data_IF_147366875787
#
_entry.id   IF_147366875787
#
_cell.length_a   1.000
_cell.length_b   1.000
_cell.length_c   1.000
_cell.angle_alpha   90.00
_cell.angle_beta   90.00
_cell.angle_gamma   90.00
#
_symmetry.space_group_name_H-M   'P 1'
#
loop_
_entity.id
_entity.type
_entity.pdbx_description
1 polymer ?
#
# COMPACT_ATOMS: atom_id res chain seq x y z
N UNK A 1 -18.69 -3.69 -6.63
CA UNK A 1 -18.16 -5.33 -6.33
C UNK A 1 -18.98 -5.34 -5.20
N UNK A 2 -19.21 -6.89 -4.69
CA UNK A 2 -19.90 -7.38 -3.43
C UNK A 2 -18.76 -7.37 -2.76
N UNK A 3 -19.34 -7.21 -1.46
CA UNK A 3 -17.79 -7.59 -0.52
C UNK A 3 -17.34 -8.82 -0.14
N UNK A 4 -17.90 -9.65 -0.25
CA UNK A 4 -17.12 -11.19 -0.57
C UNK A 4 -16.27 -11.31 -1.39
N UNK A 5 -16.82 -10.41 -3.05
CA UNK A 5 -16.05 -10.33 -4.48
C UNK A 5 -14.76 -9.67 -3.53
N UNK A 6 -14.87 -8.91 -2.95
CA UNK A 6 -13.41 -7.73 -3.34
C UNK A 6 -12.57 -8.48 -1.69
N UNK A 7 -12.69 -9.65 -1.05
CA UNK A 7 -12.41 -9.96 0.32
C UNK A 7 -11.88 -11.33 -0.15
N UNK A 8 -12.45 -11.89 -1.21
CA UNK A 8 -11.57 -13.17 -1.91
C UNK A 8 -10.56 -12.59 -2.80
N UNK A 9 -11.15 -11.63 -3.58
CA UNK A 9 -10.22 -11.16 -4.40
C UNK A 9 -8.07 -10.57 -3.60
N UNK A 10 -8.59 -9.77 -2.49
CA UNK A 10 -7.51 -9.31 -1.96
C UNK A 10 -7.19 -10.65 -0.84
N UNK A 11 -7.76 -11.47 -0.41
CA UNK A 11 -7.35 -12.32 0.31
C UNK A 11 -7.61 -11.64 2.10
N UNK A 12 -8.69 -11.27 2.17
CA UNK A 12 -8.73 -10.36 3.70
C UNK A 12 -8.95 -11.06 4.47
N UNK A 13 -8.64 -10.52 5.60
CA UNK A 13 -8.26 -11.41 7.07
C UNK A 13 -9.13 -10.94 7.70
N UNK A 14 -9.46 -9.29 7.57
CA UNK A 14 -10.10 -8.34 8.60
C UNK A 14 -10.44 -7.47 8.27
N UNK A 15 -11.96 -7.10 8.64
CA UNK A 15 -12.35 -5.73 7.76
C UNK A 15 -13.12 -4.94 9.42
N UNK A 16 -12.89 -3.74 8.89
CA UNK A 16 -13.71 -3.05 10.09
C UNK A 16 -14.33 -1.43 9.26
N UNK A 17 -14.93 -1.01 9.67
CA UNK A 17 -16.50 0.11 9.46
C UNK A 17 -15.81 1.23 10.19
N UNK A 18 -15.62 2.19 10.54
CA UNK A 18 -15.25 2.84 11.31
C UNK A 18 -15.95 4.51 10.67
N UNK A 19 -16.34 5.60 11.58
CA UNK A 19 -16.83 6.51 11.31
C UNK A 19 -16.38 7.52 10.67
N UNK A 20 -14.64 7.23 10.80
CA UNK A 20 -13.51 7.98 9.56
C UNK A 20 -13.05 7.48 8.30
N UNK A 21 -13.63 5.77 8.45
CA UNK A 21 -13.12 5.22 6.79
C UNK A 21 -13.29 3.27 6.86
N UNK A 22 -12.92 2.98 6.07
CA UNK A 22 -12.73 1.14 6.19
C UNK A 22 -11.48 0.82 6.08
N UNK A 23 -11.08 -0.10 7.04
CA UNK A 23 -10.17 -0.81 7.16
C UNK A 23 -10.30 -2.32 6.94
N UNK A 24 -8.93 -2.16 6.02
CA UNK A 24 -8.74 -4.34 5.84
C UNK A 24 -7.64 -4.72 6.31
N UNK A 25 -6.92 -5.76 6.03
CA UNK A 25 -6.05 -6.25 5.64
C UNK A 25 -5.86 -7.18 5.23
N UNK A 26 -5.34 -7.35 3.91
CA UNK A 26 -5.12 -8.54 3.26
C UNK A 26 -3.73 -9.17 3.21
N UNK A 27 -3.96 -10.66 3.18
CA UNK A 27 -3.00 -11.42 3.47
C UNK A 27 -2.61 -11.94 1.53
N UNK A 28 -1.58 -11.28 1.52
CA UNK A 28 -0.95 -11.33 0.33
C UNK A 28 0.54 -12.31 -0.09
N UNK A 29 0.62 -13.35 -1.24
CA UNK A 29 1.68 -14.12 -0.83
C UNK A 29 2.85 -13.13 -0.93
N UNK A 30 3.98 -12.52 -0.27
CA UNK A 30 5.11 -11.73 -0.43
C UNK A 30 5.88 -12.15 -1.59
N UNK A 31 6.11 -11.56 -2.43
CA UNK A 31 7.62 -11.66 -3.33
C UNK A 31 9.15 -11.89 -2.71
N UNK A 32 9.07 -11.49 -1.24
CA UNK A 32 10.42 -11.44 -0.53
C UNK A 32 11.13 -12.50 -1.01
N UNK A 33 11.91 -12.45 -1.80
CA UNK A 33 13.10 -13.18 -2.58
C UNK A 33 14.08 -13.64 -1.38
N UNK A 34 13.50 -14.70 -0.38
CA UNK A 34 14.90 -15.01 0.23
C UNK A 34 14.38 -16.73 0.40
N UNK A 35 14.93 -17.47 -0.78
CA UNK A 35 14.90 -18.74 -1.29
C UNK A 35 15.01 -19.91 -0.13
N UNK A 36 14.49 -19.76 1.35
CA UNK A 36 15.10 -20.44 3.03
C UNK A 36 13.68 -20.29 3.43
N UNK A 37 13.03 -19.47 3.48
CA UNK A 37 11.64 -19.85 4.17
C UNK A 37 10.55 -19.92 4.05
N UNK A 38 9.54 -21.31 4.04
CA UNK A 38 8.57 -21.06 3.12
C UNK A 38 7.37 -20.45 3.36
N UNK A 39 6.34 -19.92 2.17
CA UNK A 39 5.57 -19.68 1.67
C UNK A 39 5.17 -18.37 2.78
N UNK A 40 5.62 -17.63 2.87
CA UNK A 40 5.45 -16.14 4.08
C UNK A 40 4.40 -15.50 3.08
N UNK A 41 3.54 -15.41 3.84
CA UNK A 41 2.06 -14.65 3.47
C UNK A 41 3.00 -13.15 4.25
N UNK A 42 2.77 -12.08 3.04
CA UNK A 42 2.61 -10.94 4.05
C UNK A 42 1.34 -10.03 3.93
N UNK A 43 1.37 -9.45 5.06
CA UNK A 43 -0.10 -8.77 5.79
C UNK A 43 0.18 -7.23 5.23
N UNK A 44 -0.89 -7.02 4.21
CA UNK A 44 -0.66 -5.40 3.67
C UNK A 44 -1.77 -4.66 3.92
N UNK A 45 -2.07 -3.68 5.25
CA UNK A 45 -2.72 -2.75 5.63
C UNK A 45 -3.88 -2.26 4.28
N UNK A 46 -4.66 -1.94 4.32
CA UNK A 46 -5.38 -1.22 3.19
C UNK A 46 -6.36 -0.07 4.00
N UNK A 47 -6.02 1.12 3.59
CA UNK A 47 -6.81 2.42 4.29
C UNK A 47 -7.73 3.03 3.74
N UNK A 48 -9.07 3.20 4.22
CA UNK A 48 -9.83 3.83 2.77
C UNK A 48 -10.26 5.50 4.01
N UNK A 49 -9.51 6.00 3.92
CA UNK A 49 -9.71 7.18 5.05
C UNK A 49 -11.09 8.16 4.51
N UNK A 50 -12.11 7.98 5.19
CA UNK A 50 -13.29 8.96 4.56
C UNK A 50 -13.86 8.75 3.46
N UNK A 51 -13.78 7.14 3.25
CA UNK A 51 -14.89 6.15 2.54
C UNK A 51 -16.16 5.81 3.32
N UNK A 52 -17.03 5.51 2.89
CA UNK A 52 -17.85 4.37 3.45
C UNK A 52 -17.96 3.40 2.34
N UNK A 53 -17.89 1.76 3.61
CA UNK A 53 -18.52 0.42 3.06
C UNK A 53 -18.79 0.55 1.35
N UNK A 54 -20.16 1.44 1.36
CA UNK A 54 -20.35 1.77 0.02
C UNK A 54 -19.64 2.34 -1.45
N UNK A 55 -18.89 3.03 -0.76
CA UNK A 55 -17.76 3.61 -2.00
C UNK A 55 -16.83 2.66 -1.92
N UNK A 56 -15.87 2.62 -1.22
CA UNK A 56 -14.94 1.40 -1.11
C UNK A 56 -15.59 -0.09 -2.14
N UNK A 57 -16.59 -0.39 -1.69
CA UNK A 57 -16.83 -1.37 -3.11
C UNK A 57 -17.09 -1.31 -4.28
N UNK A 58 -17.69 0.20 -4.62
CA UNK A 58 -18.08 1.13 -5.95
C UNK A 58 -16.79 1.44 -6.95
N UNK A 59 -15.35 1.39 -6.32
CA UNK A 59 -13.83 1.93 -6.60
C UNK A 59 -14.13 0.73 -7.42
N UNK A 60 -13.73 1.06 -8.92
CA UNK A 60 -13.42 0.86 -10.20
C UNK A 60 -12.08 -0.46 -9.99
N UNK A 61 -11.02 0.55 -9.33
CA UNK A 61 -9.58 0.18 -9.51
C UNK A 61 -9.27 -1.15 -8.97
N UNK A 62 -10.07 -1.62 -7.67
CA UNK A 62 -9.88 -3.10 -7.13
C UNK A 62 -9.27 -4.64 -7.86
N UNK A 63 -9.52 -4.37 -9.03
CA UNK A 63 -9.16 -5.53 -10.02
C UNK A 63 -8.10 -5.21 -10.72
N UNK A 64 -7.81 -3.86 -11.16
CA UNK A 64 -6.54 -3.73 -11.95
C UNK A 64 -5.48 -3.90 -11.07
N UNK A 65 -5.79 -2.83 -9.75
CA UNK A 65 -4.87 -2.29 -8.32
C UNK A 65 -4.12 -4.16 -8.20
N UNK A 66 -5.02 -4.72 -8.01
CA UNK A 66 -4.87 -5.99 -7.44
C UNK A 66 -3.64 -6.84 -8.35
N UNK A 67 -3.91 -7.09 -9.63
CA UNK A 67 -3.26 -7.36 -10.82
C UNK A 67 -1.38 -6.87 -11.04
N UNK A 68 -2.47 -5.64 -10.64
CA UNK A 68 -0.75 -4.22 -11.02
C UNK A 68 0.31 -4.50 -10.02
N UNK A 69 -0.34 -4.33 -8.86
CA UNK A 69 0.06 -4.09 -7.43
C UNK A 69 1.96 -4.61 -7.39
N UNK A 70 2.49 -5.84 -7.91
CA UNK A 70 3.81 -6.03 -7.97
C UNK A 70 4.94 -5.43 -8.89
N UNK A 71 3.80 -4.58 -10.21
CA UNK A 71 4.43 -3.92 -11.32
C UNK A 71 4.73 -2.19 -10.12
N UNK A 72 3.42 -2.14 -9.80
CA UNK A 72 3.81 -0.58 -9.12
C UNK A 72 4.70 -0.68 -7.54
N UNK A 73 4.61 -1.79 -6.88
CA UNK A 73 5.62 -2.15 -5.96
C UNK A 73 6.84 -1.68 -6.53
N UNK A 74 7.23 -2.52 -7.40
CA UNK A 74 8.64 -2.28 -8.19
C UNK A 74 8.66 -1.35 -8.55
N UNK A 75 7.90 -0.19 -9.40
CA UNK A 75 8.06 1.30 -9.89
C UNK A 75 8.03 2.35 -8.28
N UNK A 76 7.78 1.89 -7.55
CA UNK A 76 7.71 2.61 -5.87
C UNK A 76 9.26 2.75 -5.66
N UNK A 77 9.50 1.34 -5.24
CA UNK A 77 10.38 1.37 -4.85
C UNK A 77 11.92 1.96 -5.60
N UNK A 78 11.88 1.59 -7.09
CA UNK A 78 12.86 2.23 -8.01
C UNK A 78 12.64 4.26 -7.51
N UNK A 79 11.45 4.34 -7.21
CA UNK A 79 11.67 5.78 -6.72
C UNK A 79 12.11 6.30 -5.89
N UNK A 80 11.69 5.76 -4.73
CA UNK A 80 12.59 5.71 -3.67
C UNK A 80 13.93 5.49 -3.15
N UNK A 81 14.54 4.81 -4.11
CA UNK A 81 16.20 4.32 -4.39
C UNK A 81 16.66 5.39 -5.39
N UNK A 82 16.06 6.35 -5.84
CA UNK A 82 16.65 7.61 -6.50
C UNK A 82 16.56 8.77 -5.59
N UNK A 83 15.91 8.74 -4.89
CA UNK A 83 15.86 9.75 -3.73
C UNK A 83 17.00 9.44 -2.54
N UNK A 84 16.96 8.30 -2.36
CA UNK A 84 17.82 7.71 -1.19
C UNK A 84 19.14 7.74 -1.85
N UNK A 85 20.38 8.25 -0.95
CA UNK A 85 22.35 8.17 -1.22
C UNK A 85 21.94 6.22 -1.08
N UNK A 86 22.72 6.41 -2.05
CA UNK A 86 22.82 4.67 -2.36
C UNK A 86 24.07 3.64 -1.73
N UNK A 87 24.53 4.67 -0.88
CA UNK A 87 25.36 4.12 0.55
C UNK A 87 24.37 3.18 1.46
N UNK A 88 23.36 3.86 1.40
CA UNK A 88 22.21 3.22 2.71
C UNK A 88 21.79 1.54 1.69
N UNK A 89 21.64 0.56 1.87
CA UNK A 89 20.95 -0.91 1.80
C UNK A 89 19.58 -0.57 2.57
N UNK A 90 18.51 -0.04 2.20
CA UNK A 90 17.34 0.10 2.46
C UNK A 90 16.42 -0.99 2.01
N UNK A 91 16.07 -1.93 3.45
CA UNK A 91 15.01 -3.02 2.56
C UNK A 91 13.31 -2.09 3.17
N UNK A 92 12.95 -1.69 1.95
CA UNK A 92 11.94 -1.32 2.04
C UNK A 92 10.98 -2.86 1.66
N UNK A 93 9.70 -2.36 2.47
CA UNK A 93 8.52 -3.40 3.31
C UNK A 93 7.05 -2.85 2.82
N UNK A 94 6.73 -3.78 1.82
CA UNK A 94 5.11 -2.89 1.22
C UNK A 94 4.57 -2.97 2.86
N UNK A 95 3.57 -2.03 3.69
CA UNK A 95 3.11 -2.43 4.78
C UNK A 95 1.81 -1.89 4.54
N UNK A 96 1.75 -1.11 3.29
CA UNK A 96 0.01 -0.31 3.17
C UNK A 96 -0.25 0.47 1.80
N UNK A 97 -1.41 0.40 1.79
CA UNK A 97 -2.39 0.72 0.62
C UNK A 97 -2.99 1.99 1.34
N UNK A 98 -3.18 3.32 0.52
CA UNK A 98 -3.96 4.26 1.34
C UNK A 98 -4.45 4.94 0.44
N UNK A 99 -5.87 5.22 0.81
CA UNK A 99 -6.82 5.61 -0.41
C UNK A 99 -7.44 7.02 0.78
N UNK A 100 -7.51 8.44 0.28
CA UNK A 100 -7.79 9.41 1.04
C UNK A 100 -8.75 10.45 0.06
N UNK A 101 -9.55 10.59 0.39
CA UNK A 101 -10.96 11.54 -0.27
C UNK A 101 -10.22 12.96 0.15
N UNK A 102 -9.78 13.03 1.24
CA UNK A 102 -9.15 14.26 1.64
C UNK A 102 -7.60 14.88 0.10
N UNK A 103 -7.43 14.16 -0.39
CA UNK A 103 -6.47 14.25 -1.80
C UNK A 103 -5.19 14.07 -1.31
N UNK A 104 -4.65 13.70 -0.14
CA UNK A 104 -3.39 13.77 -0.09
C UNK A 104 -2.64 12.69 -0.97
N UNK A 105 -3.03 11.86 -1.44
CA UNK A 105 -2.98 10.85 -2.38
C UNK A 105 -3.02 10.72 -3.94
N UNK A 106 -3.37 12.09 -4.14
CA UNK A 106 -3.77 12.14 -5.72
C UNK A 106 -5.28 11.18 -5.61
N UNK A 107 -4.62 9.62 -6.05
CA UNK A 107 -6.21 8.58 -6.42
C UNK A 107 -5.09 7.48 -5.09
N UNK A 108 -4.13 6.82 -4.54
CA UNK A 108 -3.59 6.08 -3.64
C UNK A 108 -2.30 6.10 -3.51
N UNK A 109 -2.03 5.92 -2.40
CA UNK A 109 -0.16 5.46 -1.80
C UNK A 109 0.16 4.12 -1.50
N UNK A 110 1.40 3.67 -1.83
CA UNK A 110 2.05 2.71 -1.55
C UNK A 110 2.71 3.53 -0.17
N UNK A 111 2.71 2.32 1.14
CA UNK A 111 3.43 2.36 2.00
C UNK A 111 4.38 1.78 2.70
N UNK A 112 5.94 2.26 2.85
CA UNK A 112 6.79 1.18 2.96
C UNK A 112 7.40 2.02 4.33
N UNK A 113 7.58 0.37 4.89
CA UNK A 113 8.01 0.73 6.30
C UNK A 113 9.37 0.82 6.09
N UNK A 114 10.57 1.77 6.30
CA UNK A 114 12.02 1.43 6.19
C UNK A 114 12.37 1.12 7.98
N UNK A 115 11.69 1.23 9.12
CA UNK A 115 12.19 1.24 10.12
C UNK A 115 12.86 2.41 10.70
N UNK A 116 13.44 2.16 12.00
CA UNK A 116 13.70 3.37 12.97
C UNK A 116 14.51 4.18 12.60
N UNK A 117 14.31 5.35 12.48
CA UNK A 117 14.98 6.53 12.47
C UNK A 117 15.34 7.47 13.80
N UNK A 118 16.25 8.38 13.78
CA UNK A 118 16.51 9.27 14.89
C UNK A 118 14.92 10.13 15.05
N UNK A 119 14.18 10.27 14.20
CA UNK A 119 13.09 11.37 14.25
C UNK A 119 11.80 10.48 14.71
N UNK A 120 11.67 9.43 14.75
CA UNK A 120 11.06 8.16 15.44
C UNK A 120 10.58 7.16 13.84
N UNK A 121 9.73 6.10 13.62
CA UNK A 121 9.44 5.34 12.71
C UNK A 121 9.51 5.67 11.74
N UNK A 122 9.97 5.64 10.69
CA UNK A 122 10.09 5.89 9.38
C UNK A 122 9.28 5.48 8.02
N UNK A 123 8.47 5.99 7.55
CA UNK A 123 7.79 5.48 6.37
C UNK A 123 7.67 6.36 4.77
N UNK A 124 7.82 5.60 3.85
CA UNK A 124 7.87 6.00 2.87
C UNK A 124 6.77 6.13 2.01
N UNK A 125 6.15 6.86 1.29
CA UNK A 125 5.12 6.79 0.71
C UNK A 125 5.25 7.36 -0.77
N UNK A 126 4.82 6.44 -1.69
CA UNK A 126 4.80 7.19 -3.24
C UNK A 126 3.14 6.73 -3.39
N UNK A 127 2.53 8.17 -4.32
CA UNK A 127 1.16 8.31 -4.62
C UNK A 127 1.25 7.68 -5.87
N UNK A 128 0.11 7.42 -6.58
CA UNK A 128 -0.35 6.99 -7.79
C UNK A 128 -1.98 7.54 -8.41
N UNK A 129 -1.84 8.09 -9.21
CA UNK A 129 -3.52 8.63 -10.06
C UNK A 129 -4.27 7.39 -10.21
N UNK A 130 -5.24 8.18 -10.80
CA UNK A 130 -6.45 7.02 -11.23
C UNK A 130 -5.72 6.08 -12.14
N UNK A 131 -4.88 6.45 -13.25
CA UNK A 131 -4.45 5.70 -14.54
C UNK A 131 -3.46 4.87 -13.71
N UNK A 132 -2.58 4.81 -12.41
CA UNK A 132 -1.76 4.34 -11.71
C UNK A 132 -0.12 4.76 -12.08
N UNK A 133 0.02 6.15 -12.85
CA UNK A 133 1.18 6.83 -12.76
C UNK A 133 1.72 7.30 -11.63
N UNK A 134 2.95 6.69 -11.16
CA UNK A 134 3.40 7.45 -9.92
C UNK A 134 3.86 8.67 -10.20
N UNK A 135 3.32 9.26 -9.05
CA UNK A 135 4.27 10.81 -8.83
C UNK A 135 5.60 10.64 -8.33
N UNK A 136 6.17 11.57 -9.08
CA UNK A 136 7.86 12.05 -8.66
C UNK A 136 8.34 11.87 -7.46
N UNK A 137 7.01 12.58 -6.70
CA UNK A 137 7.81 12.87 -5.18
C UNK A 137 7.24 12.00 -4.08
N UNK A 138 8.32 11.46 -3.69
CA UNK A 138 8.15 10.50 -2.28
C UNK A 138 7.69 11.10 -0.99
N UNK A 139 6.59 11.18 -0.26
CA UNK A 139 6.11 11.86 0.92
C UNK A 139 6.93 10.54 2.23
N UNK A 140 7.58 11.48 3.20
CA UNK A 140 8.18 10.74 4.22
C UNK A 140 7.49 11.02 5.40
N UNK A 141 7.00 9.99 6.77
CA UNK A 141 6.30 9.91 7.63
C UNK A 141 7.03 9.28 9.05
N UNK A 142 6.93 10.23 9.81
CA UNK A 142 7.45 9.91 10.85
C UNK A 142 6.39 9.88 11.90
N UNK A 143 6.50 8.60 12.93
CA UNK A 143 5.46 7.91 13.79
C UNK A 143 6.38 8.13 15.14
#
# INVERSE_FOLDING_TARGET
MRKLELMTLWNVESWSEEPYGVYFVSRRLGINRLENEGQAFQKINISCTSYTETEVLSLPMWKQLSVELDELDQLAQELIQQEIPQEESIVLILTDIMLDKSGCYDAFALGYDVGESPAGHLYILVSFDEDFTAQQDVIYETL
#
